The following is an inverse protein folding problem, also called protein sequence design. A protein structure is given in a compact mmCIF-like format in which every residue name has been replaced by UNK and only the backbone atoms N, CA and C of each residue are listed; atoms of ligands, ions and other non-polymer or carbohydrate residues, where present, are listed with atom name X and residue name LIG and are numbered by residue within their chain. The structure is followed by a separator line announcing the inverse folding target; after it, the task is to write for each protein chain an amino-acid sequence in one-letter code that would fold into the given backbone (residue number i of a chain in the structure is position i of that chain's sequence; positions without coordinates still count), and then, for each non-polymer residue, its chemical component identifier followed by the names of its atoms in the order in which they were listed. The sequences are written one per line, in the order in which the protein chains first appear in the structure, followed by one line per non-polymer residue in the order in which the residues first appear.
data_IF_974857042367
#
_entry.id   IF_974857042367
#
_cell.length_a   1.000
_cell.length_b   1.000
_cell.length_c   1.000
_cell.angle_alpha   90.00
_cell.angle_beta   90.00
_cell.angle_gamma   90.00
#
_symmetry.space_group_name_H-M   'P 1'
#
loop_
_entity.id
_entity.type
_entity.pdbx_description
1 polymer ?
#
# COMPACT_ATOMS: atom_id res chain seq x y z
N UNK A 1 -2.88 26.21 -7.73
CA UNK A 1 -2.75 24.76 -6.56
C UNK A 1 -3.33 23.95 -7.29
N UNK A 2 -2.87 22.78 -7.92
CA UNK A 2 -3.55 21.45 -7.96
C UNK A 2 -2.53 20.56 -8.30
N UNK A 3 -1.01 20.55 -8.73
CA UNK A 3 0.17 19.95 -8.72
C UNK A 3 0.34 18.81 -7.57
N UNK A 4 -0.17 18.92 -6.54
CA UNK A 4 0.26 18.09 -5.36
C UNK A 4 -0.82 17.08 -5.60
N UNK A 5 -2.33 16.80 -6.06
CA UNK A 5 -3.52 16.04 -6.15
C UNK A 5 -3.31 15.43 -7.24
N UNK A 6 -2.63 16.13 -8.45
CA UNK A 6 -2.43 15.03 -9.17
C UNK A 6 -0.99 14.30 -9.05
N UNK A 7 -0.05 14.79 -8.44
CA UNK A 7 1.34 13.46 -8.26
C UNK A 7 0.37 12.37 -7.12
N UNK A 8 0.29 12.68 -6.40
CA UNK A 8 -0.56 11.65 -5.48
C UNK A 8 -1.69 10.93 -5.95
N UNK A 9 -2.57 11.25 -6.88
CA UNK A 9 -3.71 10.42 -7.65
C UNK A 9 -2.66 9.63 -8.63
N UNK A 10 -1.80 9.66 -9.23
CA UNK A 10 -0.77 9.07 -9.80
C UNK A 10 0.30 8.38 -9.41
N UNK A 11 0.64 8.69 -8.16
CA UNK A 11 0.74 7.49 -7.20
C UNK A 11 0.51 6.27 -7.10
N UNK A 12 -1.31 6.80 -6.12
CA UNK A 12 -2.28 6.09 -5.83
C UNK A 12 -2.54 5.04 -7.16
N UNK A 13 -2.38 5.59 -8.52
CA UNK A 13 -2.85 4.57 -9.38
C UNK A 13 -2.01 3.82 -9.80
N UNK A 14 -0.82 4.34 -9.58
CA UNK A 14 0.50 3.57 -9.60
C UNK A 14 0.71 2.15 -9.10
N UNK A 15 0.12 2.40 -7.63
CA UNK A 15 0.33 1.27 -6.80
C UNK A 15 -0.84 0.42 -6.98
N UNK A 16 -1.99 0.76 -7.35
CA UNK A 16 -3.13 -0.09 -7.51
C UNK A 16 -2.78 -1.49 -8.38
N UNK A 17 -2.24 -0.17 -9.74
CA UNK A 17 -2.05 -1.16 -11.00
C UNK A 17 -1.40 -2.14 -10.68
N UNK A 18 0.21 -2.06 -9.97
CA UNK A 18 1.19 -3.07 -9.57
C UNK A 18 0.56 -3.96 -9.09
N UNK A 19 -0.71 -3.67 -7.53
CA UNK A 19 -1.03 -4.74 -6.79
C UNK A 19 -2.11 -5.68 -7.54
N UNK A 20 -2.78 -5.04 -8.78
CA UNK A 20 -3.46 -5.65 -9.73
C UNK A 20 -2.89 -6.54 -10.67
N UNK A 21 -1.68 -6.50 -10.83
CA UNK A 21 -1.50 -6.78 -11.97
C UNK A 21 -0.13 -8.28 -10.90
N UNK A 22 0.07 -7.67 -9.75
CA UNK A 22 0.71 -8.90 -9.18
C UNK A 22 -0.23 -10.00 -8.83
N UNK A 23 0.39 -11.25 -8.50
CA UNK A 23 -0.28 -12.27 -8.43
C UNK A 23 -0.89 -12.37 -6.66
N UNK A 24 0.45 -12.00 -6.22
CA UNK A 24 0.34 -11.81 -4.55
C UNK A 24 1.43 -10.45 -4.04
N UNK A 25 1.49 -10.40 -2.84
CA UNK A 25 1.90 -8.91 -2.31
C UNK A 25 3.63 -8.88 -2.56
N UNK A 26 3.81 -10.34 -2.04
CA UNK A 26 5.38 -10.65 -2.32
C UNK A 26 6.19 -10.07 -3.74
N UNK A 27 5.55 -10.08 -5.42
CA UNK A 27 6.04 -9.78 -6.14
C UNK A 27 5.69 -8.07 -6.39
N UNK A 28 5.42 -7.29 -5.84
CA UNK A 28 5.61 -6.37 -5.77
C UNK A 28 6.86 -5.56 -5.41
N UNK A 29 7.22 -5.45 -6.16
CA UNK A 29 8.25 -4.53 -7.07
C UNK A 29 8.93 -3.51 -5.85
N UNK A 30 10.64 -3.66 -5.92
CA UNK A 30 10.97 -2.35 -4.93
C UNK A 30 11.28 -0.75 -5.68
N UNK A 31 10.99 -1.17 -6.88
CA UNK A 31 11.07 -0.01 -7.91
C UNK A 31 10.18 0.49 -8.24
N UNK A 32 9.99 2.11 -8.30
CA UNK A 32 10.52 2.51 -7.50
C UNK A 32 10.50 2.28 -6.01
N UNK A 33 11.23 3.03 -4.85
CA UNK A 33 11.54 2.10 -3.36
C UNK A 33 9.48 2.43 -3.59
N UNK A 34 9.23 1.09 -2.90
CA UNK A 34 8.13 1.21 -2.26
C UNK A 34 7.79 0.91 -0.85
N UNK A 35 8.88 0.53 -0.44
CA UNK A 35 8.66 1.08 0.92
C UNK A 35 7.92 0.00 1.56
N UNK A 36 7.70 -1.08 1.20
CA UNK A 36 6.92 -1.78 1.61
C UNK A 36 7.15 -2.89 2.93
N UNK A 37 6.15 -2.50 4.10
CA UNK A 37 6.66 -3.04 5.12
C UNK A 37 5.20 -2.75 6.00
N UNK A 38 5.71 -3.80 6.99
CA UNK A 38 4.14 -4.28 8.44
C UNK A 38 4.27 -3.27 9.26
N UNK A 39 3.40 -2.44 9.56
CA UNK A 39 3.11 -1.56 10.75
C UNK A 39 2.64 -2.33 12.02
N UNK A 40 3.50 -1.43 12.92
CA UNK A 40 3.07 -1.89 14.11
C UNK A 40 2.03 -0.89 14.86
N UNK A 41 2.04 -1.03 16.27
CA UNK A 41 0.96 0.02 17.14
C UNK A 41 -0.42 -0.45 16.52
N UNK A 42 -0.81 1.34 16.71
CA UNK A 42 -2.87 1.29 15.93
C UNK A 42 -3.15 0.71 15.02
N UNK A 43 -1.89 0.65 14.00
CA UNK A 43 -1.95 -0.17 12.30
C UNK A 43 -1.36 -1.62 12.46
N UNK A 44 -1.30 -2.08 13.88
CA UNK A 44 -0.55 -3.47 13.93
C UNK A 44 -1.50 -4.54 13.24
N UNK A 45 -0.89 -5.17 12.20
CA UNK A 45 -1.20 -6.49 10.94
C UNK A 45 -1.77 -5.59 9.71
N UNK A 46 -1.55 -4.27 9.79
CA UNK A 46 -1.49 -3.51 8.30
C UNK A 46 -0.36 -3.26 7.48
N UNK A 47 0.04 -3.11 6.33
CA UNK A 47 1.21 -2.76 5.80
C UNK A 47 1.18 -1.37 5.23
N UNK A 48 2.13 -0.46 4.97
CA UNK A 48 2.20 0.56 4.70
C UNK A 48 3.19 0.46 3.17
N UNK A 49 2.65 1.00 2.26
CA UNK A 49 3.28 1.40 0.91
C UNK A 49 3.49 2.66 0.39
N UNK A 50 4.50 3.43 0.08
CA UNK A 50 4.69 5.04 -0.48
C UNK A 50 3.98 5.22 -1.93
N UNK A 51 3.11 6.09 -1.89
CA UNK A 51 2.67 7.00 -2.74
C UNK A 51 2.82 7.70 -3.67
N UNK A 52 3.56 8.54 -2.49
CA UNK A 52 4.74 9.84 -2.89
C UNK A 52 5.74 10.22 -1.63
N UNK A 53 6.68 10.58 -1.78
CA UNK A 53 7.83 11.33 -0.63
C UNK A 53 7.13 11.01 0.49
N UNK A 54 5.81 11.76 1.01
CA UNK A 54 5.55 12.75 1.93
C UNK A 54 4.13 11.63 2.08
N UNK A 55 3.53 10.79 1.02
CA UNK A 55 1.91 10.10 1.28
C UNK A 55 2.19 8.94 1.23
N UNK A 56 1.76 8.33 2.45
CA UNK A 56 1.73 6.43 2.46
C UNK A 56 0.25 6.31 2.38
N UNK A 57 0.27 4.84 1.47
CA UNK A 57 -1.08 4.51 1.68
C UNK A 57 -0.64 2.83 2.71
N UNK A 58 -1.98 2.84 3.43
CA UNK A 58 -2.18 2.07 4.73
C UNK A 58 -2.94 0.96 4.56
N UNK A 59 -2.62 -0.30 4.15
CA UNK A 59 -4.13 -1.56 3.72
C UNK A 59 -3.63 -3.03 4.39
N UNK A 60 -4.87 -3.48 4.77
CA UNK A 60 -4.71 -4.83 4.97
C UNK A 60 -4.33 -6.19 3.92
N UNK A 61 -3.90 -7.04 3.89
CA UNK A 61 -3.27 -7.89 3.18
C UNK A 61 -4.58 -9.04 3.42
N UNK A 62 -5.39 -9.54 2.70
CA UNK A 62 -6.44 -10.51 2.99
C UNK A 62 -5.87 -12.24 1.33
N UNK A 63 -6.25 -13.23 2.28
CA UNK A 63 -5.80 -13.96 0.92
C UNK A 63 -7.07 -14.21 0.31
N UNK A 64 -7.62 -15.43 -0.42
CA UNK A 64 -8.00 -15.46 -1.44
C UNK A 64 -9.68 -16.00 -0.74
N UNK A 65 -10.02 -16.31 -0.29
CA UNK A 65 -10.76 -16.29 0.83
C UNK A 65 -11.40 -15.07 1.92
N UNK A 66 -10.43 -13.94 1.86
CA UNK A 66 -11.20 -12.99 2.08
C UNK A 66 -10.45 -12.92 3.29
N UNK A 67 -9.47 -13.80 4.34
CA UNK A 67 -9.32 -13.51 5.59
C UNK A 67 -7.82 -12.86 5.44
N UNK A 68 -7.53 -11.84 6.53
CA UNK A 68 -6.47 -11.03 6.75
C UNK A 68 -5.26 -12.07 7.01
N UNK A 69 -4.03 -11.91 6.65
CA UNK A 69 -2.63 -12.82 6.74
C UNK A 69 -1.96 -11.53 6.62
N UNK A 70 -0.73 -11.89 7.25
CA UNK A 70 0.80 -11.10 7.12
C UNK A 70 1.78 -12.04 6.31
N UNK A 71 1.35 -12.97 5.54
CA UNK A 71 2.24 -14.07 4.95
C UNK A 71 1.98 -13.08 3.28
N UNK A 72 3.32 -12.63 2.91
CA UNK A 72 3.06 -11.87 1.83
C UNK A 72 2.79 -12.60 0.15
N UNK A 73 3.25 -13.80 0.81
CA UNK A 73 2.85 -14.48 -0.62
C UNK A 73 1.32 -15.15 -0.70
N UNK A 74 1.07 -15.15 0.75
CA UNK A 74 -0.69 -15.37 0.61
C UNK A 74 -1.40 -14.13 0.06
N UNK A 75 -1.05 -13.20 -0.03
CA UNK A 75 -2.06 -11.21 0.09
C UNK A 75 -2.13 -11.67 -1.28
N UNK A 76 -3.08 -11.91 -1.31
CA UNK A 76 -3.66 -11.68 -3.26
C UNK A 76 -5.22 -10.64 -3.18
N UNK A 77 -5.37 -10.18 -2.18
CA UNK A 77 -6.39 -9.03 -2.18
C UNK A 77 -6.07 -7.82 -0.92
N UNK A 78 -6.14 -6.78 -1.43
CA UNK A 78 -6.25 -6.15 -0.14
C UNK A 78 -6.98 -4.90 0.08
N UNK A 79 -7.57 -4.41 1.46
CA UNK A 79 -8.26 -3.81 2.09
C UNK A 79 -7.49 -2.28 2.68
N UNK A 80 -7.53 -1.37 1.61
CA UNK A 80 -7.06 0.27 1.84
C UNK A 80 -7.72 0.39 3.46
N UNK A 81 -7.08 1.07 4.15
CA UNK A 81 -7.28 1.53 5.75
C UNK A 81 -7.73 2.82 5.75
N UNK A 82 -6.37 3.60 5.19
CA UNK A 82 -6.28 4.67 5.34
C UNK A 82 -4.95 5.12 3.87
N UNK A 83 -5.32 6.38 3.33
CA UNK A 83 -4.43 7.11 3.13
C UNK A 83 -3.89 8.50 3.28
N UNK A 84 -2.55 8.91 3.91
CA UNK A 84 -2.25 10.05 4.42
C UNK A 84 -1.14 10.46 4.87
N UNK A 85 -0.37 11.86 4.49
CA UNK A 85 0.21 12.39 4.06
C UNK A 85 1.27 12.54 5.85
N UNK A 86 2.05 11.57 5.70
CA UNK A 86 2.82 11.52 6.84
C UNK A 86 4.00 12.18 7.77
N UNK A 87 3.89 13.66 7.37
CA UNK A 87 4.26 15.01 7.70
C UNK A 87 3.61 16.22 8.02
N UNK A 88 2.18 15.63 8.17
CA UNK A 88 0.99 16.31 8.70
C UNK A 88 0.70 16.21 10.42
N UNK A 89 1.90 15.11 10.91
CA UNK A 89 1.50 15.37 12.58
C UNK A 89 2.57 15.79 13.38
#
# INVERSE_FOLDING_TARGET
MRVYGSLVSNGIYLRLSELQVANNLSEISNFPPSRLHLLVGNFRGCYAVNVTKNVRMIFKGLNQGGVATLVKANVVKILIKEISDYHDK
#
